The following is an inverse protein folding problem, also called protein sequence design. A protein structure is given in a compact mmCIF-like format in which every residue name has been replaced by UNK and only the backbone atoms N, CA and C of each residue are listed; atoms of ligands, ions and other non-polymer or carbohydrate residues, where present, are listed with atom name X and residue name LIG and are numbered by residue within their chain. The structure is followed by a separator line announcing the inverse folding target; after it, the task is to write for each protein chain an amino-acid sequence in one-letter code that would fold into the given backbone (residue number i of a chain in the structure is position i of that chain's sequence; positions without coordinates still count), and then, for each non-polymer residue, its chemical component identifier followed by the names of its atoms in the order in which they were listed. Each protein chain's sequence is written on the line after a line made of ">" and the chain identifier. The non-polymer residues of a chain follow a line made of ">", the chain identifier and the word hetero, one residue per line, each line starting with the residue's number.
data_IF_141327068361
#
_entry.id   IF_141327068361
#
_cell.length_a   1.000
_cell.length_b   1.000
_cell.length_c   1.000
_cell.angle_alpha   90.00
_cell.angle_beta   90.00
_cell.angle_gamma   90.00
#
_symmetry.space_group_name_H-M   'P 1'
#
loop_
_entity.id
_entity.type
_entity.pdbx_description
1 polymer ?
2 non-polymer ?
3 non-polymer ?
4 water ?
#
# COMPACT_ATOMS: atom_id res chain seq x y z
N UNK A 6 -22.20 9.63 -1.96
CA UNK A 6 -21.96 8.57 -2.95
C UNK A 6 -22.85 8.73 -4.19
N UNK A 7 -23.93 9.49 -4.04
CA UNK A 7 -24.91 9.67 -5.12
C UNK A 7 -24.45 10.65 -6.20
N UNK A 8 -23.46 11.48 -5.92
CA UNK A 8 -23.14 12.60 -6.81
C UNK A 8 -21.96 12.35 -7.75
N UNK A 9 -20.97 11.56 -7.34
CA UNK A 9 -19.80 11.24 -8.16
C UNK A 9 -19.01 12.51 -8.52
N UNK A 10 -18.53 13.17 -7.47
CA UNK A 10 -17.56 14.28 -7.57
C UNK A 10 -16.16 13.78 -7.25
N UNK A 11 -15.70 12.75 -7.95
CA UNK A 11 -14.37 12.20 -7.71
C UNK A 11 -13.35 12.87 -8.63
N UNK A 12 -12.08 12.57 -8.37
CA UNK A 12 -11.01 12.93 -9.30
C UNK A 12 -10.84 11.75 -10.26
N UNK A 13 -11.47 11.85 -11.43
CA UNK A 13 -11.45 10.72 -12.34
C UNK A 13 -10.09 10.49 -12.98
N UNK A 14 -9.19 11.48 -12.95
CA UNK A 14 -7.84 11.27 -13.45
C UNK A 14 -7.12 10.17 -12.69
N UNK A 15 -7.21 10.19 -11.36
CA UNK A 15 -6.62 9.12 -10.55
C UNK A 15 -7.24 7.77 -10.88
N UNK A 16 -8.56 7.78 -11.15
CA UNK A 16 -9.23 6.54 -11.56
C UNK A 16 -8.61 6.01 -12.86
N UNK A 17 -8.38 6.89 -13.84
CA UNK A 17 -7.77 6.43 -15.09
C UNK A 17 -6.35 5.93 -14.87
N UNK A 18 -5.61 6.56 -13.96
CA UNK A 18 -4.25 6.12 -13.68
C UNK A 18 -4.23 4.71 -13.09
N UNK A 19 -5.07 4.47 -12.07
CA UNK A 19 -5.15 3.14 -11.47
C UNK A 19 -5.56 2.12 -12.53
N UNK A 20 -6.57 2.45 -13.34
CA UNK A 20 -7.04 1.51 -14.37
C UNK A 20 -5.96 1.22 -15.41
N UNK A 21 -5.11 2.21 -15.73
CA UNK A 21 -4.07 2.03 -16.73
C UNK A 21 -2.96 1.12 -16.22
N UNK A 22 -2.51 1.36 -14.98
CA UNK A 22 -1.52 0.46 -14.40
C UNK A 22 -2.07 -0.95 -14.27
N UNK A 23 -3.33 -1.09 -13.87
CA UNK A 23 -3.93 -2.41 -13.71
C UNK A 23 -4.02 -3.15 -15.05
N UNK A 24 -4.45 -2.45 -16.11
CA UNK A 24 -4.54 -3.07 -17.42
C UNK A 24 -3.16 -3.47 -17.95
N UNK A 25 -2.13 -2.69 -17.63
CA UNK A 25 -0.78 -3.09 -18.00
C UNK A 25 -0.36 -4.35 -17.24
N UNK A 26 -0.62 -4.39 -15.94
CA UNK A 26 -0.34 -5.59 -15.18
C UNK A 26 -0.99 -6.81 -15.78
N UNK A 27 -2.24 -6.69 -16.22
CA UNK A 27 -2.95 -7.85 -16.77
C UNK A 27 -2.41 -8.24 -18.15
N UNK A 28 -2.09 -7.26 -19.01
CA UNK A 28 -1.58 -7.64 -20.31
C UNK A 28 -0.15 -8.15 -20.22
N UNK A 29 0.55 -7.85 -19.13
CA UNK A 29 1.89 -8.39 -18.91
C UNK A 29 1.81 -9.80 -18.35
N UNK A 30 0.96 -10.02 -17.35
CA UNK A 30 0.85 -11.34 -16.76
C UNK A 30 0.45 -12.39 -17.79
N UNK A 31 -0.33 -12.00 -18.80
CA UNK A 31 -0.68 -12.93 -19.84
C UNK A 31 0.47 -13.33 -20.75
N UNK A 32 1.64 -12.72 -20.60
CA UNK A 32 2.80 -13.11 -21.39
C UNK A 32 4.00 -13.35 -20.48
N UNK A 33 3.99 -12.71 -19.31
CA UNK A 33 5.05 -12.90 -18.31
C UNK A 33 4.70 -14.13 -17.49
N UNK A 34 5.26 -15.27 -17.90
CA UNK A 34 4.97 -16.58 -17.33
C UNK A 34 3.46 -16.77 -17.21
N UNK A 35 2.76 -16.98 -18.31
CA UNK A 35 1.30 -17.16 -18.25
C UNK A 35 0.93 -18.60 -17.91
N UNK A 36 -0.36 -18.78 -17.65
CA UNK A 36 -0.95 -20.07 -17.31
C UNK A 36 -2.46 -19.90 -17.33
N UNK A 37 -3.20 -20.83 -17.93
CA UNK A 37 -4.67 -20.66 -18.01
C UNK A 37 -5.34 -20.50 -16.65
N UNK A 38 -4.86 -21.21 -15.63
CA UNK A 38 -5.48 -21.16 -14.30
C UNK A 38 -4.87 -20.09 -13.40
N UNK A 39 -3.71 -19.55 -13.76
CA UNK A 39 -3.08 -18.50 -12.95
C UNK A 39 -3.57 -17.11 -13.31
N UNK A 40 -4.21 -16.92 -14.47
CA UNK A 40 -4.84 -15.64 -14.80
C UNK A 40 -6.25 -15.51 -14.26
N UNK A 41 -6.90 -16.63 -13.92
CA UNK A 41 -8.27 -16.58 -13.39
C UNK A 41 -8.30 -16.10 -11.96
N UNK A 42 -7.36 -16.58 -11.12
CA UNK A 42 -7.33 -16.15 -9.73
C UNK A 42 -7.19 -14.64 -9.62
N UNK A 43 -6.31 -14.04 -10.42
CA UNK A 43 -6.16 -12.60 -10.34
C UNK A 43 -7.31 -11.85 -11.01
N UNK A 44 -7.93 -12.43 -12.01
CA UNK A 44 -9.13 -11.79 -12.54
C UNK A 44 -10.23 -11.75 -11.49
N UNK A 45 -10.42 -12.84 -10.75
CA UNK A 45 -11.41 -12.84 -9.68
C UNK A 45 -11.00 -11.87 -8.59
N UNK A 46 -9.70 -11.76 -8.32
CA UNK A 46 -9.24 -10.75 -7.38
C UNK A 46 -9.59 -9.35 -7.86
N UNK A 47 -9.42 -9.06 -9.15
CA UNK A 47 -9.77 -7.73 -9.64
C UNK A 47 -11.26 -7.47 -9.47
N UNK A 48 -12.09 -8.47 -9.80
CA UNK A 48 -13.52 -8.32 -9.57
C UNK A 48 -13.83 -8.02 -8.12
N UNK A 49 -13.29 -8.82 -7.20
CA UNK A 49 -13.46 -8.57 -5.78
C UNK A 49 -12.94 -7.20 -5.37
N UNK A 50 -11.83 -6.77 -5.97
CA UNK A 50 -11.24 -5.49 -5.57
C UNK A 50 -12.12 -4.32 -5.97
N UNK A 51 -12.52 -4.28 -7.24
CA UNK A 51 -13.45 -3.26 -7.69
C UNK A 51 -14.75 -3.32 -6.89
N UNK A 52 -15.26 -4.53 -6.64
CA UNK A 52 -16.49 -4.65 -5.88
C UNK A 52 -16.35 -4.09 -4.48
N UNK A 53 -15.24 -4.41 -3.80
CA UNK A 53 -15.03 -3.91 -2.45
C UNK A 53 -14.82 -2.41 -2.44
N UNK A 54 -14.07 -1.89 -3.42
CA UNK A 54 -13.84 -0.46 -3.49
C UNK A 54 -15.12 0.29 -3.82
N UNK A 55 -16.04 -0.35 -4.54
CA UNK A 55 -17.35 0.25 -4.75
C UNK A 55 -18.18 0.19 -3.47
N UNK A 56 -18.25 -0.98 -2.82
CA UNK A 56 -19.00 -1.09 -1.58
C UNK A 56 -18.55 -0.04 -0.56
N UNK A 57 -17.25 0.23 -0.49
CA UNK A 57 -16.77 1.20 0.48
C UNK A 57 -17.18 2.63 0.13
N UNK A 58 -17.76 2.86 -1.05
CA UNK A 58 -18.26 4.19 -1.38
C UNK A 58 -19.56 4.52 -0.67
N UNK A 59 -20.26 3.53 -0.10
CA UNK A 59 -21.45 3.82 0.70
C UNK A 59 -21.05 4.14 2.14
N UNK A 60 -19.87 4.74 2.31
CA UNK A 60 -19.31 5.04 3.62
C UNK A 60 -18.86 6.49 3.63
N UNK A 61 -19.44 7.28 4.53
CA UNK A 61 -19.02 8.65 4.72
C UNK A 61 -17.63 8.72 5.33
N UNK A 62 -16.98 9.86 5.13
CA UNK A 62 -15.67 10.06 5.74
C UNK A 62 -15.78 10.23 7.25
N UNK A 63 -16.89 10.80 7.74
CA UNK A 63 -17.09 10.90 9.19
C UNK A 63 -17.06 9.53 9.84
N UNK A 64 -17.79 8.56 9.26
CA UNK A 64 -17.74 7.21 9.79
C UNK A 64 -16.36 6.59 9.65
N UNK A 65 -15.71 6.82 8.49
CA UNK A 65 -14.40 6.24 8.23
C UNK A 65 -13.38 6.68 9.29
N UNK A 66 -13.36 7.97 9.64
CA UNK A 66 -12.45 8.39 10.69
C UNK A 66 -12.99 8.11 12.08
N UNK A 67 -14.29 7.82 12.23
CA UNK A 67 -14.76 7.30 13.48
C UNK A 67 -14.25 5.90 13.77
N UNK A 68 -13.97 5.13 12.71
CA UNK A 68 -13.40 3.79 12.80
C UNK A 68 -11.88 3.79 12.86
N UNK A 69 -11.24 4.95 13.06
CA UNK A 69 -9.79 5.02 12.99
C UNK A 69 -9.15 4.17 14.07
N UNK A 70 -9.68 4.23 15.28
CA UNK A 70 -9.10 3.53 16.42
C UNK A 70 -9.56 2.07 16.48
N UNK A 71 -10.85 1.75 16.23
CA UNK A 71 -11.23 0.34 16.18
C UNK A 71 -10.52 -0.45 15.10
N UNK A 72 -10.34 0.11 13.90
CA UNK A 72 -9.63 -0.64 12.87
C UNK A 72 -8.17 -0.88 13.26
N UNK A 73 -7.55 0.09 13.93
CA UNK A 73 -6.18 -0.08 14.40
C UNK A 73 -6.08 -1.20 15.44
N UNK A 74 -6.99 -1.20 16.40
CA UNK A 74 -7.00 -2.28 17.37
C UNK A 74 -7.22 -3.64 16.74
N UNK A 75 -8.13 -3.72 15.76
CA UNK A 75 -8.41 -4.99 15.12
C UNK A 75 -7.24 -5.48 14.28
N UNK A 76 -6.50 -4.56 13.67
CA UNK A 76 -5.30 -4.98 12.96
C UNK A 76 -4.22 -5.42 13.92
N UNK A 77 -4.12 -4.78 15.09
CA UNK A 77 -3.16 -5.25 16.10
C UNK A 77 -3.50 -6.66 16.57
N UNK A 78 -4.76 -6.89 16.94
CA UNK A 78 -5.15 -8.22 17.40
C UNK A 78 -5.03 -9.26 16.29
N UNK A 79 -5.21 -8.87 15.02
CA UNK A 79 -5.06 -9.81 13.91
C UNK A 79 -3.59 -10.09 13.59
N UNK A 80 -2.73 -9.08 13.67
CA UNK A 80 -1.29 -9.32 13.58
C UNK A 80 -0.83 -10.27 14.68
N UNK A 81 -1.37 -10.10 15.89
CA UNK A 81 -1.00 -10.99 16.98
C UNK A 81 -1.53 -12.40 16.73
N UNK A 82 -2.75 -12.52 16.19
CA UNK A 82 -3.36 -13.83 15.96
C UNK A 82 -2.73 -14.59 14.80
N UNK A 83 -2.23 -13.88 13.78
CA UNK A 83 -1.60 -14.59 12.67
C UNK A 83 -0.34 -15.31 13.12
N UNK A 84 0.33 -14.82 14.16
CA UNK A 84 1.51 -15.49 14.70
C UNK A 84 1.18 -16.86 15.28
N UNK A 85 -0.04 -17.04 15.78
CA UNK A 85 -0.42 -18.29 16.44
C UNK A 85 -1.04 -19.27 15.45
N UNK A 86 -2.01 -18.83 14.65
CA UNK A 86 -2.75 -19.72 13.77
C UNK A 86 -2.57 -19.30 12.31
N UNK A 87 -1.33 -19.03 11.90
CA UNK A 87 -1.01 -18.71 10.54
C UNK A 87 -0.41 -19.89 9.78
N UNK A 88 -0.11 -19.65 8.51
CA UNK A 88 0.49 -20.65 7.62
C UNK A 88 1.87 -20.17 7.18
N UNK A 89 2.88 -21.02 7.38
CA UNK A 89 4.23 -20.68 6.96
C UNK A 89 4.37 -20.79 5.45
N UNK A 90 5.07 -19.83 4.84
CA UNK A 90 5.24 -19.81 3.39
C UNK A 90 6.73 -19.78 3.07
N UNK A 91 7.37 -18.65 3.34
CA UNK A 91 8.80 -18.53 3.11
C UNK A 91 9.51 -18.38 4.46
N UNK A 92 9.11 -19.20 5.43
CA UNK A 92 9.72 -19.20 6.74
C UNK A 92 9.04 -18.33 7.77
N UNK A 93 7.94 -17.66 7.41
CA UNK A 93 7.23 -16.75 8.29
C UNK A 93 5.73 -16.95 8.09
N UNK A 94 4.99 -17.02 9.19
CA UNK A 94 3.53 -17.12 9.14
C UNK A 94 2.96 -15.70 9.11
N UNK A 95 2.46 -15.29 7.94
CA UNK A 95 1.94 -13.95 7.75
C UNK A 95 0.64 -13.96 6.95
N UNK A 96 0.01 -15.11 6.79
CA UNK A 96 -1.17 -15.24 5.95
C UNK A 96 -2.23 -16.07 6.67
N UNK A 97 -3.48 -15.66 6.53
CA UNK A 97 -4.61 -16.48 6.93
C UNK A 97 -5.12 -17.19 5.69
N UNK A 98 -5.11 -18.52 5.70
CA UNK A 98 -5.55 -19.32 4.58
C UNK A 98 -6.74 -20.14 5.04
N UNK A 99 -7.94 -19.80 4.56
CA UNK A 99 -9.14 -20.54 4.85
C UNK A 99 -9.68 -21.16 3.56
N UNK A 100 -8.88 -22.02 2.94
CA UNK A 100 -9.25 -22.64 1.68
C UNK A 100 -8.96 -21.73 0.51
N UNK A 101 -10.03 -21.26 -0.16
CA UNK A 101 -9.86 -20.25 -1.21
C UNK A 101 -9.62 -18.84 -0.70
N UNK A 102 -9.77 -18.59 0.59
CA UNK A 102 -9.62 -17.25 1.16
C UNK A 102 -8.19 -17.04 1.64
N UNK A 103 -7.57 -15.92 1.24
CA UNK A 103 -6.21 -15.58 1.60
C UNK A 103 -6.16 -14.13 2.08
N UNK A 104 -6.03 -13.93 3.39
CA UNK A 104 -6.05 -12.60 3.99
C UNK A 104 -4.84 -12.40 4.88
N UNK A 105 -3.97 -11.46 4.51
CA UNK A 105 -2.77 -11.10 5.23
C UNK A 105 -3.03 -9.88 6.11
N UNK A 106 -2.78 -9.94 7.41
CA UNK A 106 -3.13 -8.80 8.29
C UNK A 106 -2.29 -7.57 8.05
N UNK A 107 -1.22 -7.66 7.27
CA UNK A 107 -0.38 -6.50 7.01
C UNK A 107 -1.16 -5.35 6.38
N UNK A 108 -2.08 -5.66 5.46
CA UNK A 108 -2.81 -4.61 4.76
C UNK A 108 -3.74 -3.87 5.71
N UNK A 109 -4.50 -4.62 6.51
CA UNK A 109 -5.34 -4.04 7.55
C UNK A 109 -4.51 -3.21 8.52
N UNK A 110 -3.31 -3.67 8.85
CA UNK A 110 -2.44 -2.88 9.72
C UNK A 110 -2.07 -1.55 9.07
N UNK A 111 -1.66 -1.58 7.80
CA UNK A 111 -1.27 -0.35 7.13
C UNK A 111 -2.41 0.66 7.15
N UNK A 112 -3.61 0.24 6.72
CA UNK A 112 -4.73 1.19 6.67
C UNK A 112 -5.13 1.66 8.07
N UNK A 113 -5.22 0.73 9.03
CA UNK A 113 -5.59 1.11 10.38
C UNK A 113 -4.61 2.07 11.01
N UNK A 114 -3.31 1.83 10.83
CA UNK A 114 -2.32 2.74 11.41
C UNK A 114 -2.35 4.10 10.73
N UNK A 115 -2.52 4.14 9.40
CA UNK A 115 -2.63 5.42 8.72
C UNK A 115 -3.82 6.22 9.26
N UNK A 116 -4.99 5.58 9.39
CA UNK A 116 -6.15 6.27 9.92
C UNK A 116 -5.94 6.71 11.37
N UNK A 117 -5.44 5.81 12.21
CA UNK A 117 -5.27 6.12 13.63
C UNK A 117 -4.29 7.28 13.83
N UNK A 118 -3.16 7.25 13.11
CA UNK A 118 -2.18 8.32 13.26
C UNK A 118 -2.69 9.63 12.68
N UNK A 119 -3.39 9.58 11.55
CA UNK A 119 -3.96 10.80 10.99
C UNK A 119 -4.94 11.44 11.95
N UNK A 120 -5.84 10.64 12.54
CA UNK A 120 -6.83 11.21 13.46
C UNK A 120 -6.19 11.70 14.75
N UNK A 121 -5.29 10.92 15.34
CA UNK A 121 -4.67 11.37 16.58
C UNK A 121 -3.68 12.52 16.37
N UNK A 122 -3.32 12.85 15.13
CA UNK A 122 -2.33 13.91 14.92
C UNK A 122 -2.90 15.14 14.22
N UNK A 123 -4.17 15.48 14.46
CA UNK A 123 -4.74 16.70 13.88
C UNK A 123 -5.02 17.78 14.91
N UNK A 124 -4.77 17.54 16.19
CA UNK A 124 -4.80 18.61 17.18
C UNK A 124 -3.49 19.36 17.22
N UNK A 125 -3.48 20.63 16.77
CA UNK A 125 -2.22 21.32 16.52
C UNK A 125 -1.33 21.43 17.75
N UNK A 126 -1.80 21.85 18.93
CA UNK A 126 -0.93 21.84 20.10
C UNK A 126 -0.83 20.45 20.72
N UNK A 127 0.39 20.09 21.11
CA UNK A 127 0.68 18.85 21.83
C UNK A 127 1.70 19.16 22.92
N UNK A 128 1.71 18.33 23.96
CA UNK A 128 2.77 18.40 24.96
C UNK A 128 4.13 18.13 24.32
N UNK A 129 5.19 18.63 24.95
CA UNK A 129 6.52 18.56 24.36
C UNK A 129 7.11 17.15 24.36
N UNK A 130 6.42 16.17 24.95
CA UNK A 130 6.94 14.81 25.01
C UNK A 130 6.23 13.87 24.03
N UNK A 131 4.92 14.03 23.81
CA UNK A 131 4.14 13.12 22.97
C UNK A 131 4.45 13.27 21.49
N UNK A 132 5.15 14.33 21.08
CA UNK A 132 5.59 14.44 19.70
C UNK A 132 6.48 13.26 19.29
N UNK A 133 7.16 12.66 20.27
CA UNK A 133 7.96 11.46 20.06
C UNK A 133 7.18 10.19 20.37
N UNK A 134 6.37 10.24 21.43
CA UNK A 134 5.79 9.03 22.02
C UNK A 134 4.54 8.56 21.27
N UNK A 135 3.65 9.49 20.92
CA UNK A 135 2.38 9.08 20.31
C UNK A 135 2.61 8.29 19.02
N UNK A 136 3.34 8.79 18.02
CA UNK A 136 3.63 7.92 16.86
C UNK A 136 4.42 6.69 17.24
N UNK A 137 5.32 6.81 18.21
CA UNK A 137 6.06 5.65 18.70
C UNK A 137 5.14 4.58 19.27
N UNK A 138 4.30 4.94 20.25
CA UNK A 138 3.50 3.91 20.87
C UNK A 138 2.36 3.44 19.97
N UNK A 139 2.06 4.15 18.89
CA UNK A 139 1.08 3.65 17.94
C UNK A 139 1.70 2.80 16.84
N UNK A 140 2.99 2.99 16.53
CA UNK A 140 3.66 2.24 15.48
C UNK A 140 4.42 1.02 15.99
N UNK A 141 5.03 1.12 17.17
CA UNK A 141 5.87 0.03 17.64
C UNK A 141 5.13 -1.29 17.79
N UNK A 142 3.90 -1.36 18.32
CA UNK A 142 3.21 -2.66 18.32
C UNK A 142 3.06 -3.26 16.92
N UNK A 143 2.76 -2.43 15.92
CA UNK A 143 2.58 -2.93 14.56
C UNK A 143 3.91 -3.43 14.00
N UNK A 144 4.96 -2.62 14.09
CA UNK A 144 6.25 -3.02 13.52
C UNK A 144 6.81 -4.23 14.25
N UNK A 145 6.61 -4.29 15.57
CA UNK A 145 7.08 -5.43 16.33
C UNK A 145 6.36 -6.71 15.99
N UNK A 146 5.02 -6.65 15.86
CA UNK A 146 4.29 -7.83 15.44
C UNK A 146 4.53 -8.15 13.96
N UNK A 147 5.02 -7.20 13.18
CA UNK A 147 5.44 -7.52 11.83
C UNK A 147 6.80 -8.18 11.79
N UNK A 148 7.67 -7.92 12.78
CA UNK A 148 8.98 -8.56 12.83
C UNK A 148 8.96 -9.94 13.49
N UNK A 149 7.91 -10.27 14.23
CA UNK A 149 7.78 -11.58 14.87
C UNK A 149 7.37 -12.68 13.90
N UNK A 150 7.07 -12.35 12.65
CA UNK A 150 6.57 -13.36 11.71
C UNK A 150 7.71 -14.25 11.21
N UNK A 151 8.83 -13.70 10.69
CA UNK A 151 9.20 -12.30 10.43
C UNK A 151 8.93 -11.83 8.99
N UNK A 152 8.43 -10.60 8.83
CA UNK A 152 8.21 -9.96 7.53
C UNK A 152 8.64 -8.50 7.69
N UNK A 153 9.84 -8.17 7.22
CA UNK A 153 10.32 -6.80 7.36
C UNK A 153 10.03 -5.92 6.16
N UNK A 154 9.54 -6.49 5.05
CA UNK A 154 9.10 -5.64 3.95
C UNK A 154 7.89 -4.80 4.33
N UNK A 155 6.86 -5.47 4.86
CA UNK A 155 5.73 -4.74 5.40
C UNK A 155 6.11 -3.83 6.55
N UNK A 156 7.08 -4.25 7.37
CA UNK A 156 7.56 -3.38 8.43
C UNK A 156 8.18 -2.10 7.85
N UNK A 157 8.96 -2.25 6.77
CA UNK A 157 9.54 -1.08 6.11
C UNK A 157 8.45 -0.16 5.55
N UNK A 158 7.46 -0.75 4.87
CA UNK A 158 6.36 0.06 4.32
C UNK A 158 5.67 0.83 5.42
N UNK A 159 5.30 0.13 6.50
CA UNK A 159 4.61 0.76 7.61
C UNK A 159 5.43 1.89 8.20
N UNK A 160 6.69 1.61 8.54
CA UNK A 160 7.54 2.61 9.17
C UNK A 160 7.73 3.82 8.27
N UNK A 161 7.94 3.58 6.97
CA UNK A 161 8.14 4.71 6.06
C UNK A 161 6.88 5.53 5.90
N UNK A 162 5.71 4.87 5.87
CA UNK A 162 4.47 5.61 5.91
C UNK A 162 4.39 6.53 7.12
N UNK A 163 4.65 5.96 8.31
CA UNK A 163 4.64 6.77 9.52
C UNK A 163 5.61 7.93 9.40
N UNK A 164 6.77 7.68 8.80
CA UNK A 164 7.72 8.76 8.56
C UNK A 164 7.07 9.87 7.73
N UNK A 165 6.37 9.49 6.67
CA UNK A 165 5.80 10.50 5.79
C UNK A 165 4.74 11.31 6.53
N UNK A 166 3.88 10.63 7.28
CA UNK A 166 2.85 11.31 8.07
C UNK A 166 3.48 12.31 9.04
N UNK A 167 4.47 11.85 9.81
CA UNK A 167 5.13 12.71 10.77
C UNK A 167 5.82 13.87 10.06
N UNK A 168 6.54 13.61 8.96
CA UNK A 168 7.31 14.66 8.30
C UNK A 168 6.40 15.74 7.73
N UNK A 169 5.33 15.34 7.04
CA UNK A 169 4.38 16.30 6.52
C UNK A 169 3.68 17.05 7.65
N UNK A 170 3.43 16.37 8.77
CA UNK A 170 2.79 17.04 9.90
C UNK A 170 3.66 18.13 10.48
N UNK A 171 4.90 17.81 10.81
CA UNK A 171 5.81 18.76 11.44
C UNK A 171 6.17 18.33 12.85
N UNK A 172 6.70 17.13 12.98
CA UNK A 172 7.07 16.51 14.24
C UNK A 172 8.46 15.92 14.10
N UNK A 173 9.03 15.40 15.20
CA UNK A 173 10.34 14.73 15.09
C UNK A 173 10.28 13.50 14.20
N UNK A 174 11.07 13.51 13.12
CA UNK A 174 11.07 12.44 12.14
C UNK A 174 12.42 11.80 11.93
N UNK A 175 13.50 12.40 12.43
CA UNK A 175 14.83 11.85 12.18
C UNK A 175 15.00 10.49 12.83
N UNK A 176 14.46 10.32 14.05
CA UNK A 176 14.55 9.01 14.69
C UNK A 176 13.83 7.95 13.87
N UNK A 177 12.75 8.33 13.19
CA UNK A 177 12.03 7.36 12.35
C UNK A 177 12.87 6.92 11.15
N UNK A 178 13.59 7.85 10.52
CA UNK A 178 14.48 7.47 9.43
C UNK A 178 15.65 6.63 9.93
N UNK A 179 16.18 6.94 11.11
CA UNK A 179 17.20 6.09 11.71
C UNK A 179 16.68 4.67 11.85
N UNK A 180 15.52 4.51 12.49
CA UNK A 180 14.92 3.20 12.61
C UNK A 180 14.68 2.54 11.27
N UNK A 181 14.29 3.32 10.26
CA UNK A 181 13.98 2.75 8.95
C UNK A 181 15.23 2.19 8.29
N UNK A 182 16.30 2.99 8.23
CA UNK A 182 17.52 2.53 7.60
C UNK A 182 18.15 1.38 8.39
N UNK A 183 18.06 1.40 9.72
CA UNK A 183 18.64 0.31 10.50
C UNK A 183 17.88 -0.99 10.28
N UNK A 184 16.55 -0.92 10.24
CA UNK A 184 15.76 -2.10 9.94
C UNK A 184 16.01 -2.59 8.52
N UNK A 185 16.27 -1.66 7.58
CA UNK A 185 16.54 -2.00 6.20
C UNK A 185 17.95 -2.54 5.98
N UNK A 186 18.76 -2.65 7.03
CA UNK A 186 20.11 -3.18 6.91
C UNK A 186 20.20 -4.64 7.32
N UNK A 187 19.26 -5.13 8.12
CA UNK A 187 19.18 -6.55 8.47
C UNK A 187 18.48 -7.38 7.40
N UNK A 188 18.28 -6.81 6.20
CA UNK A 188 17.63 -7.50 5.10
C UNK A 188 18.54 -8.60 4.54
N UNK A 228 15.79 -5.45 -23.23
CA UNK A 228 16.41 -6.04 -24.41
C UNK A 228 16.49 -5.00 -25.54
N UNK A 229 16.77 -3.77 -25.18
CA UNK A 229 16.86 -2.68 -26.14
C UNK A 229 15.78 -1.64 -25.89
N UNK A 230 15.69 -0.69 -26.81
CA UNK A 230 14.66 0.33 -26.68
C UNK A 230 13.27 -0.25 -26.98
N UNK A 231 13.20 -1.30 -27.78
CA UNK A 231 11.93 -1.92 -28.12
C UNK A 231 11.55 -3.11 -27.26
N UNK A 232 12.45 -4.07 -27.13
CA UNK A 232 12.19 -5.26 -26.34
C UNK A 232 11.83 -6.46 -27.17
N UNK A 233 11.08 -7.38 -26.53
CA UNK A 233 10.64 -8.62 -27.18
C UNK A 233 9.15 -8.64 -27.49
N UNK A 234 8.31 -7.96 -26.70
CA UNK A 234 6.85 -7.89 -26.92
C UNK A 234 6.19 -9.26 -26.74
N UNK A 235 6.59 -9.98 -25.68
CA UNK A 235 6.06 -11.31 -25.45
C UNK A 235 6.74 -12.41 -26.22
N UNK A 236 7.96 -12.19 -26.69
CA UNK A 236 8.69 -13.18 -27.47
C UNK A 236 9.80 -13.78 -26.61
N UNK A 252 8.74 -19.70 -9.71
CA UNK A 252 9.25 -18.43 -10.22
C UNK A 252 9.35 -17.40 -9.10
N UNK A 253 10.37 -16.55 -9.16
CA UNK A 253 10.63 -15.57 -8.10
C UNK A 253 9.48 -14.57 -8.00
N UNK A 254 9.52 -13.73 -6.96
CA UNK A 254 8.46 -12.74 -6.77
C UNK A 254 8.44 -11.73 -7.91
N UNK A 255 9.60 -11.44 -8.51
CA UNK A 255 9.72 -10.50 -9.63
C UNK A 255 9.53 -11.15 -10.99
N UNK A 256 8.79 -12.28 -11.06
CA UNK A 256 8.58 -12.96 -12.33
C UNK A 256 7.57 -12.27 -13.21
N UNK A 257 7.00 -11.15 -12.76
CA UNK A 257 6.08 -10.35 -13.54
C UNK A 257 6.82 -9.11 -14.04
N UNK A 258 7.81 -8.66 -13.29
CA UNK A 258 8.54 -7.46 -13.66
C UNK A 258 9.84 -7.75 -14.40
N UNK A 259 10.52 -8.86 -14.07
CA UNK A 259 11.73 -9.23 -14.79
C UNK A 259 11.43 -9.56 -16.24
N UNK A 260 10.22 -10.02 -16.54
CA UNK A 260 9.80 -10.32 -17.91
C UNK A 260 9.36 -9.06 -18.63
N UNK A 261 8.68 -8.14 -17.93
CA UNK A 261 8.26 -6.88 -18.54
C UNK A 261 9.47 -6.02 -18.90
N UNK A 262 10.48 -5.97 -18.01
CA UNK A 262 11.64 -5.12 -18.24
C UNK A 262 12.45 -5.57 -19.45
N UNK A 263 12.36 -6.84 -19.83
CA UNK A 263 13.07 -7.41 -20.97
C UNK A 263 12.23 -7.48 -22.25
N UNK A 264 10.93 -7.76 -22.14
CA UNK A 264 10.09 -7.83 -23.34
C UNK A 264 9.64 -6.46 -23.83
N UNK A 265 9.76 -5.42 -23.00
CA UNK A 265 9.37 -4.06 -23.36
C UNK A 265 10.48 -3.04 -23.21
N UNK A 266 11.59 -3.40 -22.57
CA UNK A 266 12.80 -2.61 -22.66
C UNK A 266 12.70 -1.24 -22.03
N UNK A 267 13.51 -0.31 -22.55
CA UNK A 267 13.64 0.98 -21.91
C UNK A 267 12.37 1.81 -22.04
N UNK A 268 11.69 1.72 -23.18
CA UNK A 268 10.41 2.44 -23.32
C UNK A 268 9.37 1.86 -22.36
N UNK A 269 9.38 0.55 -22.17
CA UNK A 269 8.44 -0.07 -21.24
C UNK A 269 8.67 0.35 -19.80
N UNK A 270 9.93 0.26 -19.33
CA UNK A 270 10.19 0.66 -17.94
C UNK A 270 9.98 2.15 -17.76
N UNK A 271 10.36 2.96 -18.75
CA UNK A 271 10.15 4.39 -18.63
C UNK A 271 8.66 4.70 -18.55
N UNK A 272 7.85 4.03 -19.37
CA UNK A 272 6.41 4.28 -19.34
C UNK A 272 5.76 3.82 -18.04
N UNK A 273 6.19 2.67 -17.51
CA UNK A 273 5.60 2.18 -16.26
C UNK A 273 6.00 3.06 -15.08
N UNK A 274 7.28 3.43 -14.98
CA UNK A 274 7.70 4.37 -13.96
C UNK A 274 7.05 5.72 -14.13
N UNK A 275 6.73 6.10 -15.36
CA UNK A 275 5.99 7.33 -15.57
C UNK A 275 4.56 7.23 -15.08
N UNK A 276 3.91 6.09 -15.32
CA UNK A 276 2.58 5.88 -14.78
C UNK A 276 2.58 5.93 -13.26
N UNK A 277 3.60 5.33 -12.63
CA UNK A 277 3.69 5.40 -11.18
C UNK A 277 4.02 6.81 -10.69
N UNK A 278 4.83 7.55 -11.46
CA UNK A 278 5.13 8.92 -11.09
C UNK A 278 3.90 9.82 -11.15
N UNK A 279 3.09 9.65 -12.20
CA UNK A 279 1.84 10.39 -12.31
C UNK A 279 0.87 10.00 -11.21
N UNK A 280 0.84 8.72 -10.83
CA UNK A 280 -0.05 8.30 -9.75
C UNK A 280 0.36 8.92 -8.42
N UNK A 281 1.66 8.90 -8.10
CA UNK A 281 2.12 9.53 -6.87
C UNK A 281 1.89 11.04 -6.91
N UNK A 282 2.04 11.66 -8.08
CA UNK A 282 1.78 13.09 -8.23
C UNK A 282 0.32 13.42 -7.98
N UNK A 283 -0.61 12.64 -8.56
CA UNK A 283 -2.02 12.91 -8.34
C UNK A 283 -2.41 12.66 -6.89
N UNK A 284 -1.80 11.67 -6.24
CA UNK A 284 -2.08 11.44 -4.83
C UNK A 284 -1.64 12.62 -3.98
N UNK A 285 -0.41 13.10 -4.17
CA UNK A 285 0.05 14.25 -3.40
C UNK A 285 -0.66 15.54 -3.79
N UNK A 286 -1.21 15.62 -5.01
CA UNK A 286 -2.02 16.78 -5.39
C UNK A 286 -3.37 16.74 -4.70
N UNK A 287 -4.00 15.57 -4.64
CA UNK A 287 -5.24 15.44 -3.86
C UNK A 287 -4.98 15.68 -2.39
N UNK A 288 -3.76 15.36 -1.91
CA UNK A 288 -3.44 15.49 -0.49
C UNK A 288 -3.48 16.94 -0.05
N UNK A 289 -2.77 17.83 -0.75
CA UNK A 289 -2.79 19.25 -0.41
C UNK A 289 -4.04 19.95 -0.89
N UNK A 290 -5.02 19.22 -1.45
CA UNK A 290 -6.29 19.79 -1.85
C UNK A 290 -7.40 19.48 -0.84
N UNK A 291 -7.04 19.13 0.39
CA UNK A 291 -7.98 18.80 1.43
C UNK A 291 -7.89 19.82 2.56
N UNK A 292 -9.02 20.41 2.99
CA UNK A 292 -8.96 21.40 4.07
C UNK A 292 -8.59 20.79 5.41
N UNK A 293 -9.21 19.65 5.72
CA UNK A 293 -8.93 18.96 6.98
C UNK A 293 -7.49 18.47 6.99
N UNK A 294 -6.83 18.59 8.15
CA UNK A 294 -5.43 18.18 8.25
C UNK A 294 -5.29 16.67 8.30
N UNK A 295 -6.22 16.00 8.99
CA UNK A 295 -6.19 14.54 9.06
C UNK A 295 -6.26 13.92 7.67
N UNK A 296 -7.06 14.50 6.78
CA UNK A 296 -7.11 13.98 5.41
C UNK A 296 -5.79 14.17 4.69
N UNK A 297 -5.21 15.37 4.79
CA UNK A 297 -3.89 15.59 4.20
C UNK A 297 -2.92 14.51 4.67
N UNK A 298 -2.87 14.28 5.99
CA UNK A 298 -1.96 13.27 6.53
C UNK A 298 -2.27 11.88 5.99
N UNK A 299 -3.54 11.49 5.94
CA UNK A 299 -3.91 10.16 5.49
C UNK A 299 -3.52 9.94 4.02
N UNK A 300 -3.90 10.89 3.15
CA UNK A 300 -3.55 10.79 1.74
C UNK A 300 -2.04 10.72 1.53
N UNK A 301 -1.29 11.54 2.26
CA UNK A 301 0.17 11.56 2.06
C UNK A 301 0.81 10.28 2.58
N UNK A 302 0.33 9.75 3.71
CA UNK A 302 0.83 8.47 4.19
C UNK A 302 0.58 7.35 3.20
N UNK A 303 -0.62 7.32 2.62
CA UNK A 303 -0.93 6.30 1.62
C UNK A 303 0.01 6.40 0.42
N UNK A 304 0.16 7.62 -0.13
CA UNK A 304 1.04 7.81 -1.28
C UNK A 304 2.48 7.43 -0.94
N UNK A 305 2.93 7.75 0.27
CA UNK A 305 4.26 7.34 0.68
C UNK A 305 4.45 5.84 0.66
N UNK A 306 3.53 5.12 1.30
CA UNK A 306 3.63 3.66 1.32
C UNK A 306 3.66 3.08 -0.10
N UNK A 307 2.81 3.61 -0.97
CA UNK A 307 2.74 3.09 -2.33
C UNK A 307 4.06 3.34 -3.08
N UNK A 308 4.49 4.60 -3.13
CA UNK A 308 5.77 4.91 -3.75
C UNK A 308 6.92 4.13 -3.16
N UNK A 309 6.86 3.84 -1.86
CA UNK A 309 7.96 3.12 -1.22
C UNK A 309 8.01 1.67 -1.69
N UNK A 310 6.86 1.00 -1.81
CA UNK A 310 6.89 -0.34 -2.38
C UNK A 310 7.45 -0.32 -3.80
N UNK A 311 7.08 0.69 -4.59
CA UNK A 311 7.59 0.77 -5.96
C UNK A 311 9.11 0.91 -5.96
N UNK A 312 9.64 1.83 -5.14
CA UNK A 312 11.08 2.03 -5.15
C UNK A 312 11.83 0.89 -4.49
N UNK A 313 11.17 0.10 -3.63
CA UNK A 313 11.78 -1.11 -3.09
C UNK A 313 11.96 -2.14 -4.19
N UNK A 314 10.93 -2.33 -5.02
CA UNK A 314 11.06 -3.25 -6.13
C UNK A 314 12.10 -2.79 -7.15
N UNK A 315 12.30 -1.47 -7.27
CA UNK A 315 13.38 -0.98 -8.14
C UNK A 315 14.74 -1.54 -7.69
N UNK A 316 15.10 -1.33 -6.41
CA UNK A 316 16.36 -1.84 -5.91
C UNK A 316 16.45 -3.35 -5.87
N UNK A 317 15.31 -4.03 -5.76
CA UNK A 317 15.30 -5.49 -5.87
C UNK A 317 15.72 -5.90 -7.28
N UNK A 318 15.17 -5.24 -8.29
CA UNK A 318 15.54 -5.54 -9.68
C UNK A 318 16.98 -5.16 -9.98
N UNK A 319 17.51 -4.15 -9.30
CA UNK A 319 18.91 -3.77 -9.50
C UNK A 319 19.86 -4.82 -8.94
N UNK A 320 19.55 -5.37 -7.78
CA UNK A 320 20.39 -6.39 -7.16
C UNK A 320 21.40 -5.83 -6.19
N UNK A 322 18.62 -7.78 -3.43
CA UNK A 322 19.00 -6.55 -2.73
C UNK A 322 19.42 -6.69 -1.25
N UNK A 323 18.88 -7.69 -0.49
CA UNK A 323 17.95 -8.82 -0.71
C UNK A 323 16.51 -8.43 -1.04
N UNK A 324 15.70 -9.46 -1.37
CA UNK A 324 14.32 -9.31 -1.81
C UNK A 324 13.39 -9.40 -0.61
N UNK A 325 12.24 -8.75 -0.73
CA UNK A 325 11.17 -8.82 0.25
C UNK A 325 9.89 -9.28 -0.45
N UNK A 326 8.87 -9.58 0.36
CA UNK A 326 7.61 -10.04 -0.20
C UNK A 326 6.74 -8.93 -0.78
N UNK A 327 7.33 -7.76 -1.01
CA UNK A 327 6.57 -6.58 -1.47
C UNK A 327 6.42 -6.64 -2.99
N UNK A 328 5.18 -6.73 -3.46
CA UNK A 328 4.93 -6.73 -4.88
C UNK A 328 4.83 -5.30 -5.41
N UNK A 329 4.89 -5.18 -6.72
CA UNK A 329 4.61 -3.91 -7.38
C UNK A 329 3.11 -3.67 -7.34
N UNK A 330 2.63 -2.64 -6.65
CA UNK A 330 1.18 -2.49 -6.45
C UNK A 330 0.41 -2.31 -7.75
N UNK A 331 -0.71 -3.03 -7.85
CA UNK A 331 -1.63 -3.03 -8.99
C UNK A 331 -1.05 -3.73 -10.21
N UNK A 332 0.25 -4.03 -10.19
CA UNK A 332 0.95 -4.56 -11.36
C UNK A 332 1.44 -5.99 -11.17
N UNK A 333 2.13 -6.28 -10.08
CA UNK A 333 2.67 -7.62 -9.88
C UNK A 333 1.55 -8.60 -9.52
N UNK A 334 1.86 -9.88 -9.66
CA UNK A 334 0.89 -10.94 -9.41
C UNK A 334 0.62 -11.08 -7.91
N UNK A 335 -0.65 -11.30 -7.56
CA UNK A 335 -1.05 -11.38 -6.17
C UNK A 335 -2.46 -10.86 -5.93
N UNK A 336 -3.38 -11.76 -5.59
CA UNK A 336 -4.78 -11.36 -5.47
C UNK A 336 -5.05 -10.48 -4.26
N UNK A 337 -4.40 -10.79 -3.13
CA UNK A 337 -4.60 -10.00 -1.93
C UNK A 337 -4.03 -8.59 -2.10
N UNK A 338 -2.84 -8.46 -2.68
CA UNK A 338 -2.26 -7.14 -2.86
C UNK A 338 -3.12 -6.28 -3.77
N UNK A 339 -3.59 -6.86 -4.88
CA UNK A 339 -4.50 -6.15 -5.77
C UNK A 339 -5.75 -5.69 -5.02
N UNK A 340 -6.42 -6.62 -4.33
CA UNK A 340 -7.65 -6.27 -3.63
C UNK A 340 -7.39 -5.19 -2.59
N UNK A 341 -6.30 -5.31 -1.83
CA UNK A 341 -6.02 -4.35 -0.77
C UNK A 341 -5.65 -2.98 -1.33
N UNK A 342 -4.89 -2.96 -2.43
CA UNK A 342 -4.56 -1.69 -3.06
C UNK A 342 -5.81 -1.01 -3.59
N UNK A 343 -6.71 -1.79 -4.19
CA UNK A 343 -7.97 -1.23 -4.67
C UNK A 343 -8.81 -0.70 -3.51
N UNK A 344 -8.85 -1.43 -2.40
CA UNK A 344 -9.63 -0.97 -1.25
C UNK A 344 -9.07 0.32 -0.68
N UNK A 345 -7.74 0.39 -0.53
CA UNK A 345 -7.13 1.62 -0.06
C UNK A 345 -7.36 2.77 -1.02
N UNK A 346 -7.32 2.50 -2.32
CA UNK A 346 -7.61 3.56 -3.29
C UNK A 346 -9.06 3.98 -3.22
N UNK A 347 -9.98 3.06 -2.93
CA UNK A 347 -11.37 3.44 -2.71
C UNK A 347 -11.54 4.33 -1.50
N UNK A 348 -10.86 4.00 -0.41
CA UNK A 348 -10.87 4.86 0.78
C UNK A 348 -10.35 6.25 0.43
N UNK A 349 -9.21 6.33 -0.25
CA UNK A 349 -8.64 7.64 -0.55
C UNK A 349 -9.60 8.42 -1.46
N UNK A 350 -10.28 7.73 -2.37
CA UNK A 350 -11.19 8.39 -3.30
C UNK A 350 -12.43 8.93 -2.58
N UNK A 351 -12.94 8.19 -1.60
CA UNK A 351 -14.08 8.68 -0.84
C UNK A 351 -13.68 9.79 0.12
N UNK A 352 -12.46 9.77 0.66
CA UNK A 352 -12.10 10.91 1.50
C UNK A 352 -11.82 12.14 0.65
N UNK A 353 -11.44 11.98 -0.62
CA UNK A 353 -11.35 13.14 -1.49
C UNK A 353 -12.72 13.66 -1.90
N UNK A 354 -13.70 12.79 -2.12
CA UNK A 354 -15.01 13.28 -2.53
C UNK A 354 -15.76 13.97 -1.41
N UNK A 355 -15.46 13.67 -0.14
CA UNK A 355 -16.12 14.31 0.98
C UNK A 355 -15.27 15.42 1.60
N UNK A 356 -14.34 16.00 0.84
CA UNK A 356 -13.37 16.92 1.42
C UNK A 356 -14.00 18.24 1.85
N UNK A 357 -15.08 18.65 1.21
CA UNK A 357 -15.81 19.88 1.54
C UNK A 357 -17.13 19.52 2.20
N UNK A 358 -17.04 18.91 3.39
CA UNK A 358 -18.23 18.51 4.13
C UNK A 358 -17.88 18.41 5.61
N UNK A 359 -18.91 18.34 6.44
CA UNK A 359 -18.72 18.23 7.88
C UNK A 359 -19.36 16.95 8.41
X LIG B 1 -9.64 -2.15 -15.69
X LIG B 1 -8.18 -10.46 -18.96
X LIG B 1 -8.49 -11.31 -19.97
X LIG B 1 -8.62 -3.01 -16.40
X LIG B 1 -9.23 -9.54 -18.39
X LIG B 1 -7.42 -12.23 -20.53
X LIG B 1 0.94 -13.72 -27.50
X LIG B 1 -9.10 -4.44 -16.52
X LIG B 1 -8.65 -8.71 -17.26
X LIG B 1 -6.24 -11.38 -20.96
X LIG B 1 -8.05 -5.26 -17.24
X LIG B 1 -9.38 -7.39 -17.15
X LIG B 1 -4.92 -12.06 -20.61
X LIG B 1 -8.71 -6.36 -18.05
X LIG B 1 -3.76 -11.29 -21.20
X LIG B 1 -3.88 -11.24 -22.72
X LIG B 1 -2.80 -12.04 -23.41
X LIG B 1 -2.97 -13.53 -23.17
X LIG B 1 -0.46 -14.67 -25.69
X LIG B 1 -2.35 -14.38 -24.26
X LIG B 1 0.66 -13.68 -26.01
X LIG B 1 -3.08 -14.94 -25.05
X LIG B 1 1.93 -12.79 -27.87
X LIG B 1 0.29 -12.38 -25.64
X LIG B 1 -0.95 -14.53 -24.37
X LIG C 1 -9.23 -3.16 4.16
X LIG C 1 -8.53 -3.77 3.18
X LIG C 1 -7.80 -5.07 3.45
X LIG C 1 -8.00 -14.70 -3.30
X LIG C 1 -7.80 -5.93 2.19
X LIG C 1 -7.63 -7.38 2.58
X LIG C 1 -6.48 -8.00 1.83
X LIG C 1 -6.76 -9.46 1.58
X LIG C 1 -8.06 -9.62 0.81
X LIG C 1 -8.06 -10.94 0.06
X LIG C 1 -8.72 -13.38 -1.31
X LIG C 1 -9.40 -11.65 0.20
X LIG C 1 -9.15 -13.98 -2.63
X LIG C 1 -10.14 -11.39 1.12
X LIG C 1 -8.13 -14.60 -4.71
X LIG C 1 -10.21 -14.88 -2.43
X LIG C 1 -9.78 -12.62 -0.77
X LIG D 1 -8.13 14.53 -15.38
X LIG E 1 13.68 15.50 13.92
#
# INVERSE_FOLDING_TARGET
>A
MAPARPNWLAYDWGLVFLVAAIVALGFVNLGSAAPDPVLLYRQSVALGLGLLLAFLLQFLSRRRLFGLAYPLYGASLLLLALVLVVGREINGARAWFVLGPLQFQPLELAKLGLLLALAKALEGRPIARVWDYALPALLTLPVVGLLLLQPDLGGALVVLFGVFVVVFVRGLPWRHLLVGLFALALLVPTAVWPNLKPYQRERVLIVLDPYRDPLGQGFQVIQSTIAIGSGGLFGKGYGQGTQAQLGFIPFRHTDFVFSVWAEEWGFVGVVGLLGLYGLLLARLFALALACPRLSDRLFLSGFAGMLGFQVVVNLGVALGVMPVTGLTLPLFSYGGSSLIATLAGLGLVLLVHRDRYQD
>B hetero
1 OLC C18 C10 C9 C17 C11 C8 C24 C16 C12 C7 C15 C13 C6 C14 C5 C4 C3 C2 C21 C1 C22 O19 O25 O23 O20
>C hetero
1 OLC C10 C9 C8 C24 C7 C6 C5 C4 C3 C2 C21 C1 C22 O19 O25 O23 O20
>D hetero
1 CL CL
>E hetero
1 CL CL
#
